data_IF_487323040056
#
_entry.id   IF_487323040056
#
_cell.length_a   1.000
_cell.length_b   1.000
_cell.length_c   1.000
_cell.angle_alpha   90.00
_cell.angle_beta   90.00
_cell.angle_gamma   90.00
#
_symmetry.space_group_name_H-M   'P 1'
#
loop_
_entity.id
_entity.type
_entity.pdbx_description
1 polymer ?
#
# COMPACT_ATOMS: atom_id res chain seq x y z
N UNK A 1 0.60 -7.34 17.14
CA UNK A 1 2.42 -6.47 17.85
C UNK A 1 2.04 -6.31 19.42
N UNK A 2 0.92 -5.32 19.60
CA UNK A 2 0.36 -5.17 21.26
C UNK A 2 0.12 -6.62 21.91
N UNK A 3 -0.41 -7.71 21.61
CA UNK A 3 -0.39 -8.54 22.04
C UNK A 3 1.49 -9.95 22.25
N UNK A 4 1.68 -9.59 21.30
CA UNK A 4 3.52 -9.91 21.52
C UNK A 4 4.08 -9.26 22.25
N UNK A 5 4.03 -7.68 22.37
CA UNK A 5 4.95 -7.05 23.32
C UNK A 5 4.32 -6.88 24.69
N UNK A 6 2.97 -6.95 24.89
CA UNK A 6 2.49 -6.82 25.92
C UNK A 6 2.28 -4.94 26.05
N UNK A 7 2.18 -4.33 25.29
CA UNK A 7 2.17 -3.02 24.89
C UNK A 7 1.13 -2.75 24.80
N UNK A 8 -0.14 -2.68 25.13
CA UNK A 8 -1.63 -2.00 24.86
C UNK A 8 -1.88 -0.60 23.76
N UNK A 9 -0.63 0.28 24.11
CA UNK A 9 -0.44 1.27 23.50
C UNK A 9 0.00 1.55 21.66
N UNK A 10 0.81 0.08 21.39
CA UNK A 10 1.58 -0.16 21.07
C UNK A 10 0.81 0.51 19.16
N UNK A 11 1.59 1.30 18.60
CA UNK A 11 0.69 1.90 17.76
C UNK A 11 1.38 1.44 16.24
N UNK A 12 1.39 0.97 14.71
CA UNK A 12 2.08 1.58 13.67
C UNK A 12 2.18 2.96 13.24
N UNK A 13 3.26 3.07 13.01
CA UNK A 13 3.92 3.89 12.55
C UNK A 13 3.57 4.34 10.81
N UNK A 14 3.71 5.47 10.39
CA UNK A 14 3.15 5.98 9.30
C UNK A 14 4.72 6.46 8.41
N UNK A 15 4.41 6.32 6.79
CA UNK A 15 5.89 6.80 6.25
C UNK A 15 4.92 7.74 5.27
N UNK A 16 5.40 9.18 5.39
CA UNK A 16 4.78 10.16 4.94
C UNK A 16 5.67 9.77 3.19
N UNK A 17 5.71 9.42 2.24
CA UNK A 17 6.45 8.86 1.16
C UNK A 17 5.95 10.33 -0.16
N UNK A 18 5.26 11.29 0.44
CA UNK A 18 4.88 12.74 -0.79
C UNK A 18 5.47 13.30 -0.45
N UNK A 19 7.08 13.24 -0.67
CA UNK A 19 7.98 14.24 -0.52
C UNK A 19 8.44 14.54 -1.92
N UNK A 20 7.99 14.17 -3.07
CA UNK A 20 8.73 14.66 -4.41
C UNK A 20 10.20 13.70 -4.34
N UNK A 21 10.80 13.08 -3.36
CA UNK A 21 12.48 12.95 -3.25
C UNK A 21 12.51 11.73 -4.81
N UNK A 22 14.28 11.56 -4.59
CA UNK A 22 14.63 10.41 -5.20
C UNK A 22 15.09 9.23 -4.33
N UNK A 23 15.68 9.52 -3.11
CA UNK A 23 15.58 8.42 -2.12
C UNK A 23 14.79 8.20 -1.36
N UNK A 24 14.63 7.26 -0.72
CA UNK A 24 13.92 6.17 -0.02
C UNK A 24 14.96 6.94 1.77
N UNK A 25 14.26 7.61 2.08
CA UNK A 25 14.53 8.47 3.47
C UNK A 25 14.03 7.49 4.83
N UNK A 26 13.24 6.87 4.55
CA UNK A 26 13.07 5.52 5.49
C UNK A 26 14.05 4.28 5.50
N UNK A 27 14.72 4.45 4.07
CA UNK A 27 15.60 3.12 4.14
C UNK A 27 17.02 3.32 4.56
N UNK A 28 17.20 3.57 5.87
CA UNK A 28 18.89 3.47 6.47
C UNK A 28 18.42 2.68 7.74
N UNK A 29 19.48 2.09 8.40
CA UNK A 29 19.71 1.09 9.16
C UNK A 29 19.22 1.46 10.65
N UNK A 30 18.98 2.08 10.76
CA UNK A 30 18.50 2.56 12.16
C UNK A 30 16.46 1.77 12.08
N UNK A 31 16.21 2.51 10.69
CA UNK A 31 15.16 1.84 10.43
C UNK A 31 14.80 0.81 9.21
N UNK A 32 14.28 0.93 8.37
CA UNK A 32 13.82 -0.26 7.13
C UNK A 32 15.33 -0.92 6.89
N UNK A 33 16.56 -0.24 6.88
CA UNK A 33 17.97 -0.91 6.22
C UNK A 33 17.86 0.10 5.01
N UNK A 34 19.20 0.37 4.99
CA UNK A 34 19.69 0.93 3.61
C UNK A 34 19.90 -0.11 2.80
N UNK A 35 20.77 0.46 1.77
CA UNK A 35 21.34 -0.64 0.74
C UNK A 35 22.34 -1.31 0.62
N UNK A 36 23.11 -2.46 0.60
CA UNK A 36 24.02 -2.94 1.24
C UNK A 36 25.04 -2.12 0.16
N UNK A 37 26.10 -2.00 0.68
CA UNK A 37 27.63 -1.11 0.03
C UNK A 37 28.11 -2.17 -1.36
N UNK A 38 28.01 -3.53 -1.43
CA UNK A 38 28.60 -4.50 -2.49
C UNK A 38 27.31 -4.64 -3.40
N UNK A 39 26.35 -5.75 -2.78
CA UNK A 39 25.05 -5.81 -3.55
C UNK A 39 24.01 -4.49 -3.74
N UNK A 40 23.75 -3.26 -3.95
CA UNK A 40 22.54 -2.42 -3.93
C UNK A 40 21.04 -3.17 -3.71
N UNK A 41 20.89 -3.83 -4.38
CA UNK A 41 19.40 -4.72 -4.28
C UNK A 41 19.04 -5.52 -3.63
N UNK A 42 20.19 -5.79 -2.29
CA UNK A 42 20.12 -6.29 -1.10
C UNK A 42 20.13 -5.12 0.08
N UNK A 43 19.64 -5.52 0.99
CA UNK A 43 19.34 -4.45 2.54
C UNK A 43 21.18 -4.57 3.27
N UNK A 44 21.66 -3.71 3.77
CA UNK A 44 22.44 -3.64 4.33
C UNK A 44 22.90 -4.85 5.71
N UNK A 45 23.79 -5.05 5.23
CA UNK A 45 23.76 -6.19 7.00
C UNK A 45 23.79 -5.95 8.58
N UNK A 46 23.69 -4.73 8.25
CA UNK A 46 23.53 -3.75 10.07
C UNK A 46 22.32 -3.84 10.35
N UNK A 47 21.17 -3.66 9.65
CA UNK A 47 19.88 -3.97 9.36
C UNK A 47 19.56 -5.29 9.58
N UNK A 48 18.56 -5.40 10.71
CA UNK A 48 18.04 -6.88 11.28
C UNK A 48 17.03 -7.54 9.81
N UNK A 49 16.81 -6.30 9.06
CA UNK A 49 15.79 -6.66 8.24
C UNK A 49 16.74 -7.53 6.83
N UNK A 50 17.94 -7.24 7.13
CA UNK A 50 19.13 -8.27 6.24
C UNK A 50 18.85 -9.70 6.11
N UNK A 51 18.71 -10.09 7.12
CA UNK A 51 18.48 -11.33 7.65
C UNK A 51 16.91 -12.38 7.22
N UNK A 52 16.25 -11.35 7.30
CA UNK A 52 13.97 -11.86 6.52
C UNK A 52 15.11 -12.62 5.52
N UNK A 53 13.86 -13.83 5.41
CA UNK A 53 13.86 -14.83 3.77
C UNK A 53 12.71 -15.04 3.75
N UNK A 54 11.78 -14.35 2.73
CA UNK A 54 10.96 -14.36 2.17
C UNK A 54 10.42 -15.42 2.26
N UNK A 55 8.54 -15.03 1.86
CA UNK A 55 8.12 -16.21 1.23
C UNK A 55 7.12 -15.95 0.14
N UNK A 56 6.15 -16.73 -0.25
CA UNK A 56 5.18 -16.65 -1.37
C UNK A 56 6.02 -16.01 -2.41
N UNK A 57 6.78 -16.34 -2.94
CA UNK A 57 7.30 -15.79 -4.05
C UNK A 57 8.04 -16.51 -5.72
N UNK A 58 7.10 -18.19 -5.11
CA UNK A 58 7.74 -19.18 -5.93
C UNK A 58 6.45 -19.45 -6.97
N UNK A 59 5.81 -18.27 -7.51
CA UNK A 59 4.39 -18.37 -7.87
C UNK A 59 4.53 -19.45 -9.37
N UNK A 60 5.23 -19.31 -10.14
CA UNK A 60 5.02 -20.77 -11.10
C UNK A 60 5.27 -21.75 -10.39
N UNK A 61 5.90 -22.30 -9.52
CA UNK A 61 5.87 -23.62 -8.98
C UNK A 61 4.60 -23.45 -8.46
N UNK A 62 3.68 -22.76 -7.84
CA UNK A 62 2.60 -22.72 -7.28
C UNK A 62 1.57 -23.29 -8.33
N UNK A 63 1.83 -22.34 -9.17
CA UNK A 63 0.36 -22.50 -10.28
C UNK A 63 0.68 -23.76 -11.09
N UNK A 64 1.80 -24.51 -11.58
CA UNK A 64 1.98 -25.62 -11.82
C UNK A 64 1.64 -26.56 -11.02
N UNK A 65 1.42 -26.77 -9.89
CA UNK A 65 1.40 -27.49 -8.98
C UNK A 65 0.49 -27.47 -8.38
N UNK A 66 -0.36 -26.59 -8.29
CA UNK A 66 -2.05 -26.11 -7.86
C UNK A 66 -1.43 -26.20 -6.37
N UNK A 67 -0.88 -26.15 -5.84
CA UNK A 67 -0.57 -25.96 -4.22
C UNK A 67 -0.80 -24.16 -3.91
N UNK A 68 -0.58 -24.15 -2.52
CA UNK A 68 -0.71 -22.82 -1.96
C UNK A 68 0.81 -22.39 -1.41
N UNK A 69 1.12 -21.35 -1.06
CA UNK A 69 2.58 -20.79 -0.48
C UNK A 69 2.40 -21.63 0.82
N UNK A 70 3.42 -21.82 1.24
CA UNK A 70 3.71 -22.94 2.45
C UNK A 70 4.51 -22.12 3.75
N UNK A 71 4.71 -21.16 3.49
CA UNK A 71 5.75 -20.28 4.52
C UNK A 71 7.21 -20.90 4.54
N UNK A 72 7.69 -21.62 3.34
CA UNK A 72 9.11 -21.84 3.33
C UNK A 72 9.51 -20.56 3.05
N UNK A 73 10.86 -20.78 3.49
CA UNK A 73 12.16 -19.68 2.74
C UNK A 73 12.47 -19.44 1.40
N UNK A 74 12.46 -18.51 0.90
CA UNK A 74 12.59 -18.32 -0.85
C UNK A 74 13.28 -17.45 -0.59
N UNK A 75 14.47 -17.02 -0.37
CA UNK A 75 15.52 -16.03 -0.21
C UNK A 75 15.71 -14.41 0.41
N UNK A 76 16.33 -13.65 0.28
CA UNK A 76 16.24 -12.32 0.96
C UNK A 76 15.48 -11.48 0.50
N UNK A 77 15.56 -10.40 1.11
CA UNK A 77 14.57 -9.12 0.17
C UNK A 77 15.17 -8.47 -0.60
N UNK A 78 14.08 -8.31 -1.78
CA UNK A 78 15.48 -7.17 -2.74
C UNK A 78 14.20 -6.11 -2.64
N UNK A 79 15.45 -5.20 -2.26
CA UNK A 79 14.77 -3.27 -2.78
C UNK A 79 15.76 -2.70 -3.14
N UNK A 80 15.66 -2.16 -4.27
CA UNK A 80 16.54 -0.89 -4.84
C UNK A 80 15.80 0.45 -5.77
N UNK A 81 15.82 1.15 -4.65
CA UNK A 81 14.77 2.73 -4.40
C UNK A 81 15.29 3.12 -5.38
N UNK A 82 14.30 3.91 -6.37
CA UNK A 82 14.32 4.72 -7.01
C UNK A 82 15.31 4.05 -9.12
N UNK A 83 15.43 2.59 -8.66
CA UNK A 83 16.15 2.15 -9.97
C UNK A 83 15.37 1.20 -10.98
N UNK A 84 13.83 1.71 -10.91
CA UNK A 84 13.34 1.07 -12.16
C UNK A 84 13.22 1.87 -12.98
N UNK A 85 14.33 2.08 -14.57
CA UNK A 85 14.84 2.64 -15.33
C UNK A 85 13.47 2.64 -16.84
N UNK A 86 12.82 1.08 -16.49
CA UNK A 86 11.75 0.98 -17.27
C UNK A 86 10.31 2.11 -17.54
N UNK A 87 10.15 2.56 -16.15
CA UNK A 87 8.98 3.28 -16.33
C UNK A 87 9.41 4.73 -15.91
N UNK A 88 8.94 5.55 -16.84
CA UNK A 88 8.96 6.95 -16.17
C UNK A 88 8.42 7.43 -14.71
N UNK A 89 9.24 8.17 -14.50
CA UNK A 89 8.23 8.84 -12.91
C UNK A 89 9.03 7.80 -11.90
N UNK A 90 9.06 6.56 -12.13
CA UNK A 90 9.25 5.71 -11.19
C UNK A 90 10.65 5.63 -10.17
N UNK A 91 11.55 6.52 -10.83
CA UNK A 91 12.60 7.15 -9.68
C UNK A 91 12.46 8.07 -8.78
N UNK A 92 11.01 8.73 -8.65
CA UNK A 92 11.22 9.52 -7.70
C UNK A 92 9.91 8.94 -7.29
N UNK A 93 9.60 9.86 -5.50
CA UNK A 93 8.26 9.13 -5.01
C UNK A 93 7.14 10.42 -5.57
N UNK A 94 5.94 9.77 -5.03
CA UNK A 94 4.96 11.41 -4.85
C UNK A 94 5.27 12.44 -3.98
N UNK A 95 4.22 13.65 -4.87
CA UNK A 95 4.42 14.94 -3.98
C UNK A 95 3.24 15.00 -3.20
N UNK A 96 3.55 16.13 -2.43
CA UNK A 96 2.45 16.55 -1.62
C UNK A 96 1.20 17.20 -2.39
N UNK A 97 1.25 17.58 -3.23
CA UNK A 97 0.45 18.12 -4.61
C UNK A 97 -0.65 16.84 -5.03
N UNK A 98 0.09 16.08 -5.16
CA UNK A 98 -0.47 14.72 -5.79
C UNK A 98 -1.29 14.13 -4.56
N UNK A 99 -1.02 14.05 -3.46
CA UNK A 99 -1.84 13.91 -2.22
C UNK A 99 -2.74 15.01 -2.03
N UNK A 100 -2.65 16.24 -2.19
CA UNK A 100 -3.55 17.53 -1.96
C UNK A 100 -5.03 17.39 -3.08
N UNK A 101 -4.36 16.81 -4.42
CA UNK A 101 -5.27 16.91 -5.51
C UNK A 101 -6.23 15.12 -5.57
N UNK A 102 -5.57 14.47 -4.95
CA UNK A 102 -6.72 13.19 -4.62
C UNK A 102 -7.34 13.22 -3.44
N UNK A 103 -7.20 14.26 -2.13
CA UNK A 103 -8.03 14.48 -1.48
C UNK A 103 -9.10 15.32 -2.09
N UNK A 104 -9.17 16.21 -2.98
CA UNK A 104 -9.94 16.83 -3.74
C UNK A 104 -10.78 16.06 -4.54
N UNK A 105 -10.39 14.73 -4.53
CA UNK A 105 -11.94 13.59 -5.52
C UNK A 105 -12.60 13.06 -4.41
N UNK A 106 -13.81 13.59 -4.78
CA UNK A 106 -15.36 14.00 -3.71
C UNK A 106 -16.09 12.31 -3.94
N UNK A 107 -16.03 11.55 -5.06
CA UNK A 107 -16.50 10.36 -5.15
C UNK A 107 -15.62 9.17 -4.89
N UNK A 108 -16.02 8.12 -3.56
CA UNK A 108 -15.23 6.99 -3.06
C UNK A 108 -14.87 6.22 -4.55
N UNK A 109 -15.59 5.73 -5.11
CA UNK A 109 -15.71 4.76 -5.95
C UNK A 109 -16.77 4.99 -7.48
N UNK A 110 -16.31 4.72 -8.23
CA UNK A 110 -16.69 4.60 -9.50
C UNK A 110 -16.88 3.30 -10.78
N UNK A 111 -18.13 3.76 -11.32
CA UNK A 111 -18.12 2.31 -12.11
C UNK A 111 -17.06 2.64 -13.25
N UNK A 112 -16.75 0.94 -13.27
CA UNK A 112 -16.71 -0.29 -13.40
C UNK A 112 -16.41 -0.70 -12.18
N UNK A 113 -15.91 -0.01 -11.40
CA UNK A 113 -15.15 -0.44 -10.07
C UNK A 113 -13.85 -0.96 -9.57
N UNK A 114 -13.23 -1.06 -11.11
CA UNK A 114 -11.73 -1.63 -11.20
C UNK A 114 -10.95 -0.26 -11.73
N UNK A 115 -9.85 -0.72 -12.22
CA UNK A 115 -8.04 -0.06 -11.96
C UNK A 115 -8.57 0.67 -12.89
N UNK A 116 -9.48 1.39 -14.06
CA UNK A 116 -9.76 1.74 -15.03
C UNK A 116 -11.12 2.54 -14.77
N UNK A 117 -11.91 2.61 -13.31
CA UNK A 117 -12.85 3.61 -12.93
C UNK A 117 -11.90 4.94 -12.88
N UNK A 118 -12.61 6.19 -13.59
CA UNK A 118 -12.18 7.41 -13.41
C UNK A 118 -13.29 8.07 -12.67
N UNK A 119 -12.61 9.35 -12.02
CA UNK A 119 -12.99 9.99 -11.04
C UNK A 119 -13.57 9.53 -9.57
N UNK A 120 -12.51 8.31 -9.31
CA UNK A 120 -12.68 7.28 -8.08
C UNK A 120 -11.40 7.98 -7.55
N UNK A 121 -11.62 8.56 -6.16
CA UNK A 121 -10.86 8.64 -5.08
C UNK A 121 -10.24 7.17 -4.88
N UNK A 122 -10.38 5.68 -4.96
CA UNK A 122 -9.93 4.89 -4.34
C UNK A 122 -8.98 4.58 -5.73
N UNK A 123 -9.39 4.80 -6.91
CA UNK A 123 -8.62 4.21 -7.83
C UNK A 123 -7.06 5.74 -8.44
N UNK A 124 -7.79 6.67 -7.83
CA UNK A 124 -6.54 7.94 -8.14
C UNK A 124 -5.61 7.44 -6.44
N UNK A 125 -6.15 6.99 -5.25
CA UNK A 125 -5.28 6.38 -4.08
C UNK A 125 -4.11 5.32 -4.81
N UNK A 126 -5.11 4.73 -4.90
CA UNK A 126 -4.72 2.80 -4.93
C UNK A 126 -3.26 3.27 -6.15
N UNK A 127 -3.31 4.21 -7.06
CA UNK A 127 -2.31 4.96 -7.97
C UNK A 127 -2.51 4.40 -9.64
N UNK A 128 -3.81 4.34 -10.01
CA UNK A 128 -3.94 3.80 -11.00
C UNK A 128 -5.08 5.33 -12.28
N UNK A 129 -5.27 5.80 -11.65
CA UNK A 129 -5.21 7.30 -11.89
C UNK A 129 -4.44 8.43 -11.79
N UNK A 130 -4.82 9.63 -12.79
CA UNK A 130 -3.91 10.49 -12.19
C UNK A 130 -4.34 10.90 -10.90
N UNK A 131 -3.47 11.88 -9.79
CA UNK A 131 -3.87 12.16 -8.66
C UNK A 131 -5.01 12.86 -8.42
N UNK A 132 -5.49 13.61 -9.54
CA UNK A 132 -6.81 14.56 -9.83
C UNK A 132 -7.96 13.68 -10.08
N UNK A 133 -8.27 11.95 -10.19
CA UNK A 133 -8.70 10.98 -10.49
C UNK A 133 -8.88 10.96 -12.24
N UNK A 134 -8.48 11.75 -12.82
CA UNK A 134 -8.49 11.39 -14.23
C UNK A 134 -8.03 10.32 -14.75
N UNK A 135 -8.40 9.28 -15.39
CA UNK A 135 -7.84 7.60 -15.83
C UNK A 135 -6.94 8.43 -17.33
N UNK A 136 -5.74 7.54 -17.43
CA UNK A 136 -4.89 7.49 -18.70
C UNK A 136 -4.53 5.81 -18.38
N UNK A 137 -4.35 4.85 -19.23
CA UNK A 137 -4.33 3.69 -19.28
C UNK A 137 -2.68 3.52 -19.00
N UNK A 138 -2.28 3.00 -18.29
CA UNK A 138 -0.72 2.90 -17.93
C UNK A 138 -0.10 4.15 -16.40
N UNK A 139 -0.76 4.78 -16.48
CA UNK A 139 -0.69 5.79 -15.23
C UNK A 139 -0.42 4.90 -13.71
N UNK A 140 0.83 5.62 -13.18
CA UNK A 140 1.42 4.51 -11.85
C UNK A 140 1.54 6.27 -11.18
N UNK A 141 0.50 6.16 -10.14
CA UNK A 141 0.62 7.20 -8.57
C UNK A 141 0.65 6.97 -7.36
N UNK A 142 0.94 7.65 -6.54
CA UNK A 142 0.49 7.38 -5.02
C UNK A 142 1.11 5.86 -4.56
N UNK A 143 0.11 5.26 -4.18
CA UNK A 143 0.27 3.65 -3.70
C UNK A 143 1.45 3.27 -4.92
N UNK A 144 0.50 2.83 -5.87
CA UNK A 144 1.24 2.10 -6.98
C UNK A 144 2.37 2.21 -7.13
N UNK A 145 2.85 3.98 -7.40
CA UNK A 145 4.73 4.46 -7.15
C UNK A 145 5.39 4.16 -6.82
N UNK A 146 4.84 4.02 -5.46
CA UNK A 146 5.69 3.74 -4.24
C UNK A 146 6.09 2.49 -4.13
N UNK A 147 5.49 1.55 -4.32
CA UNK A 147 5.74 -0.12 -4.91
C UNK A 147 6.26 0.06 -5.93
N UNK A 148 6.47 0.24 -7.24
CA UNK A 148 7.02 0.47 -8.04
C UNK A 148 8.39 1.52 -7.87
N UNK A 149 8.56 2.59 -7.08
CA UNK A 149 9.97 3.03 -6.78
C UNK A 149 10.64 2.26 -5.99
N UNK A 150 10.07 1.14 -5.20
CA UNK A 150 11.12 0.06 -4.42
C UNK A 150 11.53 -0.26 -5.13
N UNK A 151 11.56 -1.26 -6.14
CA UNK A 151 12.19 -1.77 -7.28
C UNK A 151 12.79 -2.99 -6.79
N UNK A 152 11.81 -4.18 -6.22
CA UNK A 152 11.63 -5.13 -5.50
C UNK A 152 11.11 -6.20 -5.30
N UNK A 153 10.93 -6.69 -4.03
CA UNK A 153 10.40 -7.63 -3.25
C UNK A 153 9.20 -6.69 -3.10
N UNK A 154 8.96 -5.51 -2.49
CA UNK A 154 8.15 -4.73 -2.33
C UNK A 154 7.32 -4.10 -3.31
N UNK A 155 7.97 -3.80 -4.38
CA UNK A 155 7.14 -3.81 -5.90
C UNK A 155 6.11 -4.95 -6.86
N UNK A 156 5.94 -5.85 -6.09
CA UNK A 156 5.53 -7.21 -6.49
C UNK A 156 4.32 -7.48 -5.50
N UNK A 157 3.21 -7.44 -5.90
CA UNK A 157 1.53 -7.69 -5.17
C UNK A 157 1.69 -8.81 -4.51
N UNK A 158 2.12 -9.90 -4.61
CA UNK A 158 1.77 -11.09 -3.88
C UNK A 158 3.08 -11.18 -2.99
N UNK A 159 4.45 -10.57 -3.09
CA UNK A 159 5.58 -10.65 -2.69
C UNK A 159 5.83 -9.44 -1.61
N UNK A 160 5.16 -8.50 -1.85
CA UNK A 160 5.22 -6.58 -1.05
C UNK A 160 5.13 -6.62 0.25
N UNK A 161 4.60 -7.64 1.09
CA UNK A 161 4.75 -7.31 2.41
C UNK A 161 5.34 -8.41 2.79
N UNK A 162 6.04 -8.84 2.45
CA UNK A 162 7.68 -9.40 2.88
C UNK A 162 8.98 -8.05 3.50
N UNK A 163 8.47 -7.72 2.31
CA UNK A 163 9.23 -6.29 2.83
C UNK A 163 8.82 -5.11 4.10
N UNK A 164 9.11 -4.91 5.23
CA UNK A 164 8.69 -4.63 6.29
C UNK A 164 8.00 -2.75 6.06
N UNK A 165 8.57 -2.31 4.73
CA UNK A 165 8.36 -1.16 4.81
C UNK A 165 7.08 -0.79 4.27
N UNK A 166 6.02 -1.96 3.89
CA UNK A 166 5.12 -1.94 3.33
C UNK A 166 4.22 -1.89 4.13
N UNK A 167 3.95 -1.64 5.39
CA UNK A 167 3.32 -1.62 6.57
C UNK A 167 3.41 -0.09 7.12
N UNK A 168 4.57 0.40 6.69
CA UNK A 168 4.36 2.12 7.21
C UNK A 168 4.39 2.91 5.75
N UNK A 169 4.05 2.30 4.68
CA UNK A 169 3.58 2.46 3.38
C UNK A 169 1.93 2.55 3.42
N UNK A 170 1.20 1.29 3.98
CA UNK A 170 -0.17 1.08 4.05
C UNK A 170 -0.74 1.91 5.23
N UNK A 171 0.18 1.92 6.18
CA UNK A 171 -0.57 3.07 7.34
C UNK A 171 -0.73 4.51 7.08
N UNK A 172 0.20 5.00 5.88
CA UNK A 172 0.36 6.24 4.93
C UNK A 172 -1.03 6.47 4.38
N UNK A 173 -1.00 5.30 3.48
CA UNK A 173 -2.45 5.75 2.83
C UNK A 173 -3.39 4.74 3.51
N UNK A 174 -3.96 4.87 4.52
CA UNK A 174 -5.18 4.39 5.22
C UNK A 174 -4.95 6.03 5.96
N UNK A 175 -3.96 6.70 6.48
CA UNK A 175 -4.22 8.19 6.78
C UNK A 175 -4.99 9.00 5.68
N UNK A 176 -4.06 8.68 4.49
CA UNK A 176 -5.29 9.52 3.43
C UNK A 176 -6.94 9.14 3.24
N UNK A 177 -7.18 8.32 3.60
CA UNK A 177 -8.23 7.50 3.65
C UNK A 177 -9.05 8.04 4.51
N UNK A 178 -8.93 8.00 5.42
CA UNK A 178 -9.37 8.35 6.93
C UNK A 178 -9.28 9.94 6.87
N UNK A 179 -8.70 10.76 6.33
CA UNK A 179 -8.22 12.37 6.11
C UNK A 179 -9.90 12.72 5.15
N UNK A 180 -9.73 11.49 4.09
CA UNK A 180 -10.76 11.53 3.12
C UNK A 180 -12.46 11.43 3.76
N UNK A 181 -12.25 10.11 4.52
CA UNK A 181 -13.52 9.94 5.13
C UNK A 181 -13.98 11.05 5.80
N UNK A 182 -13.24 11.28 6.67
CA UNK A 182 -13.26 13.20 7.59
C UNK A 182 -13.83 14.44 6.32
N UNK A 183 -13.33 14.43 5.38
CA UNK A 183 -13.91 15.45 4.30
C UNK A 183 -15.31 15.24 4.17
N UNK A 184 -15.40 14.15 3.72
CA UNK A 184 -16.99 13.79 2.88
C UNK A 184 -17.71 13.13 3.75
N UNK A 185 -17.52 12.43 4.47
CA UNK A 185 -18.57 12.02 5.13
C UNK A 185 -19.49 10.52 4.66
N UNK A 186 -19.35 10.32 3.26
CA UNK A 186 -19.92 9.42 2.03
C UNK A 186 -20.76 8.54 3.32
N UNK A 187 -21.89 8.67 2.18
CA UNK A 187 -23.09 7.36 2.73
C UNK A 187 -22.65 6.16 2.16
N UNK A 188 -22.14 5.50 2.77
CA UNK A 188 -21.56 3.91 2.52
C UNK A 188 -22.71 3.61 1.49
N UNK A 189 -23.75 3.25 1.35
CA UNK A 189 -24.34 2.70 -0.03
C UNK A 189 -24.46 3.29 -1.26
N UNK A 190 -24.26 4.21 -1.33
CA UNK A 190 -23.80 5.29 -2.27
C UNK A 190 -22.35 5.72 -2.71
N UNK A 191 -21.88 5.41 -2.11
CA UNK A 191 -20.33 5.15 -2.22
C UNK A 191 -19.62 3.67 -2.86
N UNK A 192 -20.19 2.70 -2.40
CA UNK A 192 -19.89 1.31 -2.60
C UNK A 192 -20.95 0.54 -3.32
N UNK A 193 -20.55 0.00 -4.28
CA UNK A 193 -21.37 -0.82 -4.62
C UNK A 193 -21.86 -2.37 -3.62
N UNK A 194 -22.48 -2.47 -4.03
CA UNK A 194 -23.63 -3.81 -3.07
C UNK A 194 -23.80 -5.14 -3.75
N UNK A 195 -23.27 -4.73 -5.34
CA UNK A 195 -23.23 -5.69 -6.45
C UNK A 195 -22.55 -5.03 -7.64
N UNK A 196 -22.43 -6.18 -8.62
CA UNK A 196 -21.38 -5.70 -9.81
C UNK A 196 -20.15 -5.24 -9.85
N UNK A 197 -19.58 -4.89 -8.22
CA UNK A 197 -18.33 -4.97 -7.81
C UNK A 197 -17.19 -6.52 -8.36
N UNK A 198 -15.89 -6.50 -9.33
CA UNK A 198 -15.33 -7.84 -9.09
C UNK A 198 -15.28 -8.28 -7.71
N UNK A 199 -15.37 -9.91 -8.33
CA UNK A 199 -15.49 -10.61 -7.01
C UNK A 199 -14.18 -10.31 -5.74
N UNK A 200 -14.99 -10.48 -4.69
CA UNK A 200 -14.04 -9.75 -3.30
C UNK A 200 -14.21 -8.55 -3.01
N UNK A 201 -14.94 -7.75 -3.75
CA UNK A 201 -14.96 -5.87 -3.91
C UNK A 201 -16.27 -5.57 -3.22
N UNK A 202 -17.37 -6.39 -3.52
CA UNK A 202 -18.86 -5.93 -2.69
C UNK A 202 -18.86 -5.45 -1.76
N UNK A 203 -19.57 -4.33 -1.22
CA UNK A 203 -20.13 -4.02 0.17
C UNK A 203 -19.77 -4.38 1.47
N UNK A 204 -20.40 -6.15 0.94
CA UNK A 204 -21.04 -6.89 2.33
C UNK A 204 -20.33 -8.27 2.06
N UNK A 205 -18.90 -8.05 0.76
CA UNK A 205 -17.81 -9.39 0.93
C UNK A 205 -17.27 -9.43 2.06
N UNK A 206 -16.90 -10.48 2.70
CA UNK A 206 -15.98 -10.42 3.68
C UNK A 206 -14.47 -10.39 3.02
N UNK A 207 -13.89 -9.78 3.72
CA UNK A 207 -12.61 -9.61 3.26
C UNK A 207 -12.02 -10.72 2.86
N UNK A 208 -11.40 -11.25 2.12
CA UNK A 208 -10.58 -12.75 2.27
C UNK A 208 -9.07 -12.66 2.53
N UNK A 209 -8.54 -13.24 3.43
CA UNK A 209 -8.51 -14.63 4.06
C UNK A 209 -8.85 -14.13 5.48
N UNK A 210 -9.45 -12.78 6.06
CA UNK A 210 -9.82 -12.60 7.32
C UNK A 210 -10.61 -13.63 8.31
N UNK A 211 -10.14 -14.01 9.52
CA UNK A 211 -10.95 -14.50 10.37
C UNK A 211 -10.49 -13.56 12.10
N UNK A 212 -12.11 -13.76 12.51
CA UNK A 212 -13.77 -14.35 12.33
C UNK A 212 -13.70 -13.24 10.70
N UNK A 213 -14.92 -13.48 10.13
CA UNK A 213 -15.19 -12.85 8.82
C UNK A 213 -15.40 -11.20 9.14
N UNK A 214 -14.94 -10.79 8.38
CA UNK A 214 -15.23 -8.94 8.46
C UNK A 214 -15.52 -8.81 7.15
N UNK A 215 -16.67 -7.92 6.62
CA UNK A 215 -17.06 -7.47 5.46
C UNK A 215 -16.38 -5.56 5.59
N UNK A 216 -16.57 -5.98 3.74
CA UNK A 216 -15.78 -4.34 4.09
C UNK A 216 -16.89 -3.46 4.31
N UNK A 217 -17.96 -3.40 4.65
CA UNK A 217 -18.38 -2.05 5.39
C UNK A 217 -18.02 -1.78 7.15
N UNK A 218 -17.75 -2.87 7.42
CA UNK A 218 -17.08 -3.04 8.74
C UNK A 218 -16.25 -1.73 9.02
N UNK A 219 -14.87 -1.79 7.52
CA UNK A 219 -13.78 -0.68 7.47
C UNK A 219 -14.35 0.43 7.03
N UNK A 220 -15.09 0.70 6.33
CA UNK A 220 -15.41 1.71 6.25
C UNK A 220 -16.45 2.91 6.98
N UNK A 221 -15.51 3.31 8.21
CA UNK A 221 -15.75 4.04 8.99
C UNK A 221 -14.84 4.92 9.41
N UNK A 222 -14.31 5.98 9.58
CA UNK A 222 -13.19 6.89 10.10
C UNK A 222 -12.54 6.47 11.27
N UNK A 223 -11.35 6.39 11.16
CA UNK A 223 -10.17 5.58 11.95
C UNK A 223 -10.12 5.70 13.47
N UNK A 224 -11.08 6.83 14.22
CA UNK A 224 -11.38 6.98 15.38
C UNK A 224 -12.53 6.09 16.26
N UNK A 225 -13.40 5.06 14.57
CA UNK A 225 -14.73 4.45 15.47
C UNK A 225 -13.80 3.45 15.69
N UNK A 226 -12.44 2.83 14.72
CA UNK A 226 -11.54 1.85 15.32
C UNK A 226 -11.09 2.05 16.42
N UNK A 227 -10.68 2.64 17.02
CA UNK A 227 -9.96 3.15 18.39
C UNK A 227 -8.86 3.92 17.74
N UNK A 228 -7.97 4.80 16.61
CA UNK A 228 -7.27 4.90 16.41
C UNK A 228 -7.33 6.17 15.70
N UNK A 229 -6.17 6.49 15.38
CA UNK A 229 -5.93 7.96 14.88
C UNK A 229 -4.81 8.59 14.59
N UNK A 230 -4.17 9.43 13.58
CA UNK A 230 -3.18 9.67 12.44
C UNK A 230 -2.84 11.57 13.20
N UNK A 231 -1.41 11.00 13.77
CA UNK A 231 -0.82 12.90 14.08
C UNK A 231 -0.38 13.17 12.69
N UNK A 232 -1.01 14.16 12.07
CA UNK A 232 -0.60 14.27 10.52
C UNK A 232 -1.48 15.19 10.25
N UNK A 233 -1.19 16.05 10.11
CA UNK A 233 -1.60 17.53 8.68
C UNK A 233 -1.52 17.47 7.71
N UNK A 234 -2.34 16.93 6.91
CA UNK A 234 -2.61 16.46 5.17
C UNK A 234 -3.34 17.55 4.76
N UNK A 235 -2.72 18.27 3.31
CA UNK A 235 -3.38 19.56 2.77
C UNK A 235 -4.86 19.55 2.60
#
# INVERSE_FOLDING_TARGET
VQRLTGDPSFALPFWDFATGSAACDVCVDDLFGGPDPAEPTLLSPVSPFSQWQIVCNSLDEYNLRVTLCNGSAEGPIRRNPGGDLSHPGAGRLPTRDDVAQCLGVARFDGEPFWTNSSRSFRNALEGYDHPDGSYEPGVLSLHNLVHRFLNGTGGASFSSANDPVFVVLHTFVDAVFDEWMRRFRPNVTEAWPEQLAPIGHNLHYNMVPFFPPVPNQLMFVPAEELGYGYDIQLP
#
